data_IF_789515912240
#
_entry.id   IF_789515912240
#
_cell.length_a   1.000
_cell.length_b   1.000
_cell.length_c   1.000
_cell.angle_alpha   90.00
_cell.angle_beta   90.00
_cell.angle_gamma   90.00
#
_symmetry.space_group_name_H-M   'P 1'
#
loop_
_entity.id
_entity.type
_entity.pdbx_description
1 polymer ?
#
# COMPACT_ATOMS: atom_id res chain seq x y z
N UNK A 1 -16.99 5.17 22.18
CA UNK A 1 -15.47 4.87 23.08
C UNK A 1 -15.19 3.41 23.49
N UNK A 2 -16.21 2.07 23.30
CA UNK A 2 -16.19 1.27 23.51
C UNK A 2 -15.34 0.35 21.80
N UNK A 3 -15.82 0.73 20.88
CA UNK A 3 -15.12 0.34 19.78
C UNK A 3 -13.69 0.21 19.75
N UNK A 4 -13.19 1.49 19.70
CA UNK A 4 -11.65 2.15 19.66
C UNK A 4 -11.20 1.26 20.27
N UNK A 5 -11.55 1.39 21.68
CA UNK A 5 -10.53 0.50 22.81
C UNK A 5 -10.20 -1.12 22.24
N UNK A 6 -11.22 -1.82 21.67
CA UNK A 6 -10.86 -3.07 21.12
C UNK A 6 -10.71 -3.24 20.24
N UNK A 7 -10.26 -2.06 19.18
CA UNK A 7 -9.09 -2.39 18.17
C UNK A 7 -8.12 -2.25 18.50
N UNK A 8 -8.02 -1.18 19.16
CA UNK A 8 -6.61 -1.13 19.69
C UNK A 8 -5.93 -2.36 20.55
N UNK A 9 -7.18 -2.82 21.28
CA UNK A 9 -6.20 -4.13 21.82
C UNK A 9 -6.17 -5.37 20.58
N UNK A 10 -7.25 -5.86 19.94
CA UNK A 10 -7.03 -6.14 18.88
C UNK A 10 -5.20 -6.17 17.80
N UNK A 11 -4.91 -4.78 17.77
CA UNK A 11 -3.40 -4.56 16.97
C UNK A 11 -2.65 -4.97 17.93
N UNK A 12 -2.60 -4.73 19.15
CA UNK A 12 -1.55 -5.25 20.34
C UNK A 12 -1.74 -6.61 19.92
N UNK A 13 -2.26 -7.85 20.01
CA UNK A 13 -2.45 -8.78 19.95
C UNK A 13 -1.78 -9.22 18.55
N UNK A 14 -2.44 -8.59 17.62
CA UNK A 14 -1.36 -8.93 16.73
C UNK A 14 0.28 -8.32 16.48
N UNK A 15 0.32 -7.82 17.25
CA UNK A 15 1.87 -6.80 16.86
C UNK A 15 2.50 -7.90 17.91
N UNK A 16 2.03 -8.54 18.78
CA UNK A 16 2.83 -9.90 20.09
C UNK A 16 2.98 -11.08 19.27
N UNK A 17 1.86 -10.86 18.41
CA UNK A 17 1.97 -12.32 17.22
C UNK A 17 3.23 -12.30 16.51
N UNK A 18 3.18 -11.21 15.91
CA UNK A 18 4.17 -10.83 14.80
C UNK A 18 5.41 -11.05 15.12
N UNK A 19 5.51 -10.39 16.27
CA UNK A 19 7.09 -10.47 17.29
C UNK A 19 7.35 -12.19 17.59
N UNK A 20 6.48 -12.77 18.13
CA UNK A 20 6.68 -14.36 18.44
C UNK A 20 6.75 -15.45 16.64
N UNK A 21 6.41 -14.95 15.82
CA UNK A 21 6.70 -15.69 14.76
C UNK A 21 8.11 -14.53 14.12
N UNK A 22 8.71 -13.73 14.19
CA UNK A 22 9.73 -12.94 13.97
C UNK A 22 10.64 -13.71 14.98
N UNK A 23 10.43 -14.01 16.02
CA UNK A 23 11.74 -14.68 16.84
C UNK A 23 12.06 -16.11 16.51
N UNK A 24 10.90 -17.08 16.72
CA UNK A 24 10.56 -18.24 15.73
C UNK A 24 12.24 -18.53 14.85
N UNK A 25 12.94 -19.69 15.13
CA UNK A 25 13.88 -20.11 13.98
C UNK A 25 13.26 -21.50 13.67
N UNK A 26 13.27 -21.78 12.50
CA UNK A 26 13.55 -20.91 11.58
C UNK A 26 12.12 -20.32 11.41
N UNK A 27 11.76 -18.52 10.99
CA UNK A 27 10.67 -17.65 11.09
C UNK A 27 9.58 -18.31 9.82
N UNK A 28 8.75 -18.49 10.28
CA UNK A 28 7.18 -18.71 9.38
C UNK A 28 7.12 -18.00 8.40
N UNK A 29 7.62 -17.69 7.18
CA UNK A 29 7.80 -16.33 6.60
C UNK A 29 6.00 -16.51 5.90
N UNK A 30 5.09 -17.57 5.38
CA UNK A 30 3.82 -17.63 5.13
C UNK A 30 3.05 -17.32 6.81
N UNK A 31 3.44 -17.54 7.16
CA UNK A 31 2.21 -16.91 8.77
C UNK A 31 2.48 -15.51 9.11
N UNK A 32 3.65 -15.25 9.50
CA UNK A 32 4.13 -14.22 9.70
C UNK A 32 3.55 -12.62 8.67
N UNK A 33 3.58 -13.64 6.95
CA UNK A 33 2.70 -12.62 5.85
C UNK A 33 1.80 -12.41 6.29
N UNK A 34 0.40 -13.60 6.58
CA UNK A 34 -0.43 -13.26 7.02
C UNK A 34 -0.49 -12.21 8.10
N UNK A 35 0.00 -12.58 9.31
CA UNK A 35 -0.41 -11.52 10.37
C UNK A 35 -0.35 -9.93 9.77
N UNK A 36 1.12 -10.24 9.38
CA UNK A 36 1.25 -8.84 8.48
C UNK A 36 0.11 -7.85 7.95
N UNK A 37 -0.71 -8.59 7.04
CA UNK A 37 -1.21 -8.12 6.13
C UNK A 37 -2.60 -7.71 7.25
N UNK A 38 -3.20 -8.56 8.50
CA UNK A 38 -3.55 -8.58 8.71
C UNK A 38 -3.97 -7.35 9.88
N UNK A 39 -2.39 -6.70 10.38
CA UNK A 39 -2.09 -6.02 11.42
C UNK A 39 -1.89 -4.17 10.19
N UNK A 40 -1.33 -4.27 9.16
CA UNK A 40 -1.42 -3.25 8.15
C UNK A 40 -2.75 -2.66 7.70
N UNK A 41 -3.43 -3.58 7.62
CA UNK A 41 -4.96 -3.11 7.48
C UNK A 41 -5.79 -2.56 8.77
N UNK A 42 -5.39 -3.17 10.11
CA UNK A 42 -5.93 -2.77 10.80
C UNK A 42 -5.52 -1.46 11.00
N UNK A 43 -4.09 -0.73 10.55
CA UNK A 43 -3.26 0.10 10.93
C UNK A 43 -4.14 0.99 10.07
N UNK A 44 -4.09 0.94 8.97
CA UNK A 44 -4.73 1.61 8.23
C UNK A 44 -6.16 2.28 8.65
N UNK A 45 -6.92 0.99 8.87
CA UNK A 45 -8.07 1.43 9.10
C UNK A 45 -7.91 2.41 9.95
N UNK A 46 -7.44 2.32 11.32
CA UNK A 46 -6.96 3.71 12.61
C UNK A 46 -6.56 4.78 12.03
N UNK A 47 -6.50 5.10 11.01
CA UNK A 47 -5.52 6.10 10.53
C UNK A 47 -4.07 6.19 10.85
N UNK A 48 -3.55 5.34 11.55
CA UNK A 48 -1.94 5.05 11.63
C UNK A 48 -1.03 4.47 10.08
N UNK A 49 -1.03 5.31 9.02
CA UNK A 49 -0.34 4.72 8.25
C UNK A 49 1.50 5.02 8.75
N UNK A 50 1.49 5.90 9.09
CA UNK A 50 3.06 5.74 10.08
C UNK A 50 3.56 4.49 10.58
N UNK A 51 2.78 3.91 11.46
CA UNK A 51 2.50 2.42 11.97
C UNK A 51 3.33 1.55 10.54
N UNK A 52 2.11 1.58 9.72
CA UNK A 52 2.47 0.21 8.80
C UNK A 52 3.64 0.47 8.16
N UNK A 53 4.25 1.70 7.32
CA UNK A 53 5.55 2.22 6.84
C UNK A 53 6.56 1.88 7.93
N UNK A 54 6.64 2.01 9.08
CA UNK A 54 7.68 1.40 10.31
C UNK A 54 7.95 -0.43 10.10
N UNK A 55 6.96 -0.57 9.91
CA UNK A 55 6.00 -2.19 10.37
C UNK A 55 7.41 -2.77 8.76
N UNK A 56 6.72 -2.35 7.86
CA UNK A 56 7.04 -2.62 6.49
C UNK A 56 7.96 -2.79 6.08
N UNK A 57 9.10 -1.38 6.20
CA UNK A 57 10.72 -1.34 6.24
C UNK A 57 11.28 -1.84 7.43
N UNK A 58 10.72 -2.46 8.16
CA UNK A 58 11.56 -3.29 9.60
C UNK A 58 11.12 -5.04 8.82
N UNK A 59 10.30 -5.62 8.54
CA UNK A 59 10.06 -6.83 7.49
C UNK A 59 10.30 -6.74 5.94
N UNK A 60 11.12 -5.77 5.71
CA UNK A 60 11.64 -5.85 4.08
C UNK A 60 12.47 -7.28 3.60
N UNK A 61 13.48 -6.98 4.64
CA UNK A 61 14.11 -8.30 3.66
C UNK A 61 13.52 -9.62 3.97
N UNK A 62 12.85 -9.80 4.81
CA UNK A 62 11.88 -11.14 5.14
C UNK A 62 10.96 -11.41 4.02
N UNK A 63 9.70 -10.17 4.05
CA UNK A 63 8.24 -9.77 3.33
C UNK A 63 8.72 -9.67 1.75
N UNK A 64 9.69 -8.70 1.16
CA UNK A 64 10.71 -8.00 0.20
C UNK A 64 9.53 -9.08 -1.30
N UNK A 65 9.42 -10.30 -1.46
CA UNK A 65 8.33 -10.98 -1.91
C UNK A 65 6.86 -10.77 -2.49
N UNK A 66 6.16 -10.34 -0.91
CA UNK A 66 4.86 -9.90 -0.84
C UNK A 66 4.26 -8.62 -1.51
N UNK A 67 4.12 -8.74 -2.77
CA UNK A 67 3.66 -8.20 -3.98
C UNK A 67 2.60 -6.70 -3.26
N UNK A 68 1.46 -7.60 -2.54
CA UNK A 68 0.58 -6.76 -1.98
C UNK A 68 1.15 -5.61 -1.21
N UNK A 69 2.14 -6.43 -0.04
CA UNK A 69 2.33 -5.43 1.28
C UNK A 69 3.06 -4.19 0.44
N UNK A 70 4.02 -4.22 -0.47
CA UNK A 70 4.11 -3.36 -1.05
C UNK A 70 3.33 -2.44 -1.86
N UNK A 71 2.27 -2.81 -2.34
CA UNK A 71 1.07 -1.60 -2.47
C UNK A 71 0.50 -1.21 -1.81
N UNK A 72 0.46 -1.93 -0.40
CA UNK A 72 -0.02 -0.97 1.14
C UNK A 72 0.98 -0.66 2.02
N UNK A 73 2.58 -0.46 1.47
CA UNK A 73 3.28 0.36 1.82
C UNK A 73 2.91 1.47 0.86
N UNK A 74 2.84 1.39 -0.71
CA UNK A 74 2.60 2.33 -1.47
C UNK A 74 1.38 3.52 -0.11
N UNK A 75 0.37 2.81 -0.01
CA UNK A 75 -1.14 3.43 0.11
C UNK A 75 -0.82 4.00 1.33
N UNK A 76 -0.13 3.39 2.26
CA UNK A 76 0.76 4.40 3.33
C UNK A 76 1.29 5.80 3.42
N UNK A 77 2.70 5.65 2.25
CA UNK A 77 3.17 6.25 1.80
C UNK A 77 2.64 7.87 1.28
N UNK A 78 1.41 7.38 0.67
CA UNK A 78 0.42 8.05 -0.20
C UNK A 78 -0.42 9.10 1.15
N UNK A 79 -0.68 8.49 2.21
CA UNK A 79 -1.88 8.80 3.21
C UNK A 79 -0.30 9.80 4.13
N UNK A 80 0.62 9.80 3.66
CA UNK A 80 1.36 10.23 4.73
C UNK A 80 2.14 11.71 3.67
N UNK A 81 1.72 12.14 2.72
CA UNK A 81 2.31 13.10 1.39
C UNK A 81 3.52 12.60 0.86
N UNK A 82 4.21 11.24 1.06
CA UNK A 82 5.43 10.65 0.60
C UNK A 82 4.77 10.06 -0.81
N UNK A 83 4.61 10.85 -1.27
CA UNK A 83 4.30 10.72 -3.11
C UNK A 83 5.31 9.68 -3.46
N UNK A 84 6.62 10.29 -3.51
CA UNK A 84 8.02 9.44 -4.00
C UNK A 84 7.88 8.32 -3.70
N UNK A 85 8.13 8.01 -2.52
CA UNK A 85 8.18 6.45 -1.67
C UNK A 85 6.88 5.85 -2.25
N UNK A 86 6.17 6.18 -2.48
CA UNK A 86 4.54 5.72 -2.60
C UNK A 86 4.89 5.45 -4.32
N UNK A 87 5.34 5.98 -4.84
CA UNK A 87 5.43 5.76 -6.55
C UNK A 87 6.26 4.46 -6.88
N UNK A 88 7.59 4.37 -5.86
CA UNK A 88 8.51 3.22 -5.69
C UNK A 88 7.42 2.05 -5.33
N UNK A 89 6.90 2.08 -3.99
CA UNK A 89 5.90 0.82 -3.21
C UNK A 89 5.14 0.15 -4.28
N UNK A 90 4.34 1.25 -5.28
CA UNK A 90 3.75 0.40 -6.24
C UNK A 90 3.97 -0.12 -7.50
N UNK A 91 5.40 0.74 -7.61
CA UNK A 91 6.09 0.09 -9.25
C UNK A 91 6.79 -1.03 -8.45
N UNK A 92 7.50 -1.49 -7.25
CA UNK A 92 7.78 -2.55 -6.54
C UNK A 92 7.02 -3.52 -6.67
N UNK A 93 5.21 -3.38 -6.65
CA UNK A 93 4.85 -4.19 -6.31
C UNK A 93 4.18 -4.51 -7.91
N UNK A 94 4.30 -3.57 -8.62
CA UNK A 94 3.44 -3.75 -9.95
C UNK A 94 4.88 -4.58 -10.82
N UNK A 95 6.44 -5.08 -10.28
CA UNK A 95 7.06 -5.58 -10.81
C UNK A 95 7.34 -7.44 -10.20
N UNK A 96 6.44 -7.38 -8.99
CA UNK A 96 6.06 -8.93 -8.67
C UNK A 96 5.14 -9.23 -9.35
N UNK A 97 4.15 -8.02 -9.41
CA UNK A 97 2.97 -8.74 -10.11
C UNK A 97 2.29 -7.79 -10.64
N UNK A 98 2.45 -8.38 -12.27
CA UNK A 98 1.33 -7.20 -13.02
C UNK A 98 0.30 -7.38 -12.89
N UNK A 99 -0.26 -6.61 -14.06
CA UNK A 99 -1.68 -6.43 -14.13
C UNK A 99 -2.63 -6.25 -13.06
N UNK A 100 -2.46 -5.43 -12.28
CA UNK A 100 -2.93 -4.88 -10.48
C UNK A 100 -3.50 -3.17 -11.01
N UNK A 101 -4.48 -2.97 -11.86
CA UNK A 101 -5.31 -1.35 -12.19
C UNK A 101 -5.37 -0.47 -10.93
N UNK A 102 -5.64 -1.07 -9.72
CA UNK A 102 -5.41 -0.44 -8.87
C UNK A 102 -4.46 0.40 -8.15
N UNK A 103 -2.73 -0.87 -8.51
CA UNK A 103 -1.99 -0.15 -8.15
C UNK A 103 -1.50 1.02 -9.19
N UNK A 104 -1.91 0.54 -10.75
CA UNK A 104 -1.55 1.64 -11.33
C UNK A 104 -1.65 2.96 -11.03
N UNK A 105 -3.59 2.80 -10.84
CA UNK A 105 -3.57 4.05 -10.13
C UNK A 105 -3.48 4.91 -9.46
N UNK A 106 -2.78 4.03 -8.35
CA UNK A 106 -2.66 4.11 -6.79
C UNK A 106 -1.32 5.37 -7.62
N UNK A 107 -0.08 4.39 -7.99
CA UNK A 107 1.14 5.13 -8.85
C UNK A 107 0.81 6.61 -9.32
N UNK A 108 -0.58 6.51 -10.41
CA UNK A 108 -1.16 7.56 -11.05
C UNK A 108 -1.57 8.54 -10.23
N UNK A 109 -1.50 8.60 -8.79
CA UNK A 109 -2.19 9.57 -8.36
C UNK A 109 -1.34 10.37 -7.55
N UNK A 110 -0.18 9.43 -7.22
CA UNK A 110 1.20 9.64 -6.46
C UNK A 110 1.94 10.76 -7.45
N UNK A 111 1.62 10.31 -8.60
CA UNK A 111 3.28 11.20 -9.96
C UNK A 111 2.19 12.01 -9.99
N UNK A 112 0.66 12.40 -10.22
CA UNK A 112 -0.10 13.50 -10.45
C UNK A 112 0.15 14.18 -9.02
N UNK A 113 0.31 14.28 -8.26
CA UNK A 113 1.00 14.71 -6.94
C UNK A 113 2.61 15.45 -6.64
N UNK A 114 3.03 14.80 -7.19
CA UNK A 114 4.68 15.21 -7.79
C UNK A 114 4.86 16.01 -9.29
N UNK A 115 3.60 16.39 -9.52
CA UNK A 115 3.43 17.17 -10.81
C UNK A 115 3.81 16.22 -12.12
N UNK A 116 4.18 14.96 -12.24
CA UNK A 116 4.31 14.31 -13.31
C UNK A 116 3.47 13.62 -14.04
N UNK A 117 2.31 15.06 -14.71
CA UNK A 117 1.34 14.26 -15.34
C UNK A 117 0.99 13.73 -16.21
N UNK A 118 2.22 13.47 -16.99
CA UNK A 118 2.59 12.44 -18.67
C UNK A 118 2.70 10.96 -17.98
N UNK A 119 3.45 11.00 -16.94
CA UNK A 119 3.14 9.46 -16.14
C UNK A 119 2.30 9.34 -15.21
N UNK A 120 1.67 10.24 -14.72
CA UNK A 120 0.53 9.84 -14.33
C UNK A 120 -0.65 9.53 -15.14
N UNK A 121 -0.67 10.17 -16.11
CA UNK A 121 -1.59 9.62 -17.44
C UNK A 121 -1.04 7.98 -18.26
N UNK A 122 -0.09 7.80 -18.35
CA UNK A 122 0.19 6.71 -18.77
C UNK A 122 -0.15 5.73 -18.04
N UNK A 123 -0.20 6.14 -16.38
CA UNK A 123 -0.29 4.80 -15.44
C UNK A 123 -1.78 4.46 -15.29
N UNK A 124 -2.80 5.50 -15.21
CA UNK A 124 -3.95 5.52 -15.25
C UNK A 124 -4.43 4.83 -16.59
N UNK A 125 -4.25 5.32 -18.16
CA UNK A 125 -4.63 5.08 -19.55
C UNK A 125 -4.46 3.58 -19.41
N UNK A 126 -2.86 2.58 -19.07
CA UNK A 126 -2.24 1.09 -18.30
C UNK A 126 -3.66 0.66 -17.92
N UNK A 127 -4.08 1.33 -16.65
CA UNK A 127 -4.87 0.52 -15.13
C UNK A 127 -6.27 0.49 -16.33
N UNK A 128 -6.81 1.36 -16.91
CA UNK A 128 -8.33 1.13 -17.92
C UNK A 128 -8.13 0.40 -19.03
N UNK A 129 -6.91 -0.01 -19.81
CA UNK A 129 -7.04 -0.62 -20.87
C UNK A 129 -6.96 -2.23 -20.25
N UNK A 130 -6.67 -2.71 -18.48
CA UNK A 130 -6.66 -3.55 -17.87
C UNK A 130 -8.17 -3.94 -17.76
N UNK A 131 -8.98 -3.14 -17.30
CA UNK A 131 -10.33 -3.28 -17.08
C UNK A 131 -11.47 -2.21 -16.75
N UNK A 132 -12.20 -1.83 -15.98
CA UNK A 132 -12.67 -0.72 -15.05
C UNK A 132 -12.40 -0.12 -14.11
N UNK A 133 -12.14 1.23 -13.97
CA UNK A 133 -11.08 1.59 -12.89
C UNK A 133 -12.01 2.56 -12.48
N UNK A 134 -11.62 2.57 -11.01
CA UNK A 134 -12.59 3.90 -10.09
C UNK A 134 -12.76 5.29 -10.95
N UNK A 135 -14.08 5.53 -11.06
CA UNK A 135 -14.16 6.87 -11.78
C UNK A 135 -13.84 7.87 -11.46
N UNK A 136 -13.98 8.24 -9.79
CA UNK A 136 -13.58 8.94 -8.69
C UNK A 136 -12.22 9.12 -8.91
N UNK A 137 -11.19 8.24 -8.86
CA UNK A 137 -9.63 8.59 -9.30
C UNK A 137 -9.40 9.16 -10.19
N UNK A 138 -10.22 8.88 -11.69
CA UNK A 138 -9.95 9.38 -13.39
C UNK A 138 -10.70 10.88 -12.67
N UNK A 139 -11.69 11.00 -11.80
CA UNK A 139 -11.79 12.27 -12.03
C UNK A 139 -10.99 13.68 -11.37
N UNK A 140 -10.37 12.77 -10.34
CA UNK A 140 -9.22 13.43 -9.30
C UNK A 140 -8.30 13.66 -10.33
N UNK A 141 -7.84 13.23 -11.23
CA UNK A 141 -6.72 12.70 -11.86
C UNK A 141 -6.43 14.13 -12.92
N UNK A 142 -8.36 14.12 -13.82
CA UNK A 142 -8.24 15.20 -14.53
C UNK A 142 -8.56 16.44 -13.61
N UNK A 143 -8.93 16.62 -12.23
CA UNK A 143 -8.92 17.50 -11.88
C UNK A 143 -7.28 18.33 -11.71
N UNK A 144 -6.83 17.32 -11.03
CA UNK A 144 -5.25 17.47 -11.01
C UNK A 144 -4.53 17.70 -12.36
N UNK A 145 -5.16 17.95 -13.26
CA UNK A 145 -4.18 18.42 -15.03
C UNK A 145 -4.01 17.11 -15.33
N UNK A 146 -4.11 15.71 -15.35
CA UNK A 146 -3.75 14.93 -16.00
C UNK A 146 -4.35 14.46 -17.54
N UNK A 147 -3.46 14.48 -18.25
CA UNK A 147 -4.08 14.58 -19.71
C UNK A 147 -4.59 13.45 -19.67
N UNK A 148 -5.93 12.57 -19.40
CA UNK A 148 -6.75 11.19 -19.52
C UNK A 148 -7.12 11.56 -20.94
N UNK A 149 -7.00 10.90 -21.47
CA UNK A 149 -7.80 10.54 -23.14
C UNK A 149 -9.32 9.67 -23.34
#
# INVERSE_FOLDING_TARGET
MWSAGSRDAAVDVLREAVVAVERAQPADVTLLAQLVREQVRMELALGRPGAVLALLSRLEPVLSGQADLWAVRGNAAQRLGRHQESVQAYLAALHLRPGEPRWMLGAAVSLAALGQLEAAAQQAEQARALGPVSPEVLTYLRQAGVPLR
#
